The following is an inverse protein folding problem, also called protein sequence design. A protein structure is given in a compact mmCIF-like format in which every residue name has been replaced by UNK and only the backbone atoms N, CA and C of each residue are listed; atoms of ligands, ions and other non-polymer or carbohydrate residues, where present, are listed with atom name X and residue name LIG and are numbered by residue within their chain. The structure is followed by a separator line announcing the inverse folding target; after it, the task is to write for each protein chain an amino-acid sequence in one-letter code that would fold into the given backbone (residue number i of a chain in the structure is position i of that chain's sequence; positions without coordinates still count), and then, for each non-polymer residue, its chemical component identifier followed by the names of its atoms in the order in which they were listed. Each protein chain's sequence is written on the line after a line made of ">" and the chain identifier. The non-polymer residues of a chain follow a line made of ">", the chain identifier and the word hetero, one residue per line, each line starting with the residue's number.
data_IF_959981322385
#
_entry.id   IF_959981322385
#
_cell.length_a   1.000
_cell.length_b   1.000
_cell.length_c   1.000
_cell.angle_alpha   90.00
_cell.angle_beta   90.00
_cell.angle_gamma   90.00
#
_symmetry.space_group_name_H-M   'P 1'
#
loop_
_entity.id
_entity.type
_entity.pdbx_description
1 polymer ?
#
# COMPACT_ATOMS: atom_id res chain seq x y z
N UNK A 1 -10.71 18.85 0.97
CA UNK A 1 -9.94 17.94 1.44
C UNK A 1 -8.97 17.02 0.80
N UNK A 2 -8.02 17.11 0.54
CA UNK A 2 -7.03 16.51 -0.45
C UNK A 2 -6.93 14.86 -0.30
N UNK A 3 -7.96 13.93 0.37
CA UNK A 3 -7.93 12.59 1.01
C UNK A 3 -9.74 11.96 -0.45
N UNK A 4 -8.72 11.05 -1.36
CA UNK A 4 -9.59 10.73 -1.48
C UNK A 4 -9.67 8.99 -1.71
N UNK A 5 -10.70 8.42 -2.19
CA UNK A 5 -11.06 6.94 -2.53
C UNK A 5 -10.03 6.37 -2.41
N UNK A 6 -9.70 5.24 -1.81
CA UNK A 6 -8.48 4.00 -2.19
C UNK A 6 -7.01 4.69 -1.56
N UNK A 7 -6.66 5.96 -0.94
CA UNK A 7 -5.88 6.71 -0.14
C UNK A 7 -5.20 5.77 0.82
N UNK A 8 -3.88 5.65 1.11
CA UNK A 8 -3.37 4.87 2.24
C UNK A 8 -3.13 6.08 3.15
N UNK A 9 -3.09 6.16 4.25
CA UNK A 9 -2.89 6.73 5.63
C UNK A 9 -1.91 6.07 6.87
N UNK A 10 -1.38 6.84 7.49
CA UNK A 10 -0.95 6.37 9.03
C UNK A 10 -1.29 6.62 10.00
N UNK A 11 -1.89 6.30 11.16
CA UNK A 11 -2.08 6.78 12.56
C UNK A 11 -1.29 6.77 13.51
N UNK A 12 -1.00 8.10 13.28
CA UNK A 12 0.30 8.77 14.38
C UNK A 12 -0.06 9.32 15.49
N UNK A 13 0.90 9.04 16.43
CA UNK A 13 0.31 10.05 17.61
C UNK A 13 0.81 11.17 17.80
N UNK A 14 -0.24 12.24 17.75
CA UNK A 14 -0.21 13.81 17.41
C UNK A 14 0.67 14.45 18.55
N UNK A 15 0.90 13.74 19.58
CA UNK A 15 1.91 14.69 20.41
C UNK A 15 2.57 13.97 21.26
N UNK A 16 3.35 14.03 21.62
CA UNK A 16 4.23 13.03 22.80
C UNK A 16 4.61 13.67 24.05
N UNK A 17 3.80 14.78 24.48
CA UNK A 17 4.41 15.55 25.75
C UNK A 17 3.44 14.78 26.54
N UNK A 18 3.99 14.20 27.81
CA UNK A 18 3.98 13.62 29.16
C UNK A 18 2.44 14.48 29.41
N UNK A 19 1.40 13.80 29.52
CA UNK A 19 0.42 13.97 29.64
C UNK A 19 -1.18 14.00 28.89
N UNK A 20 -0.49 14.10 27.52
CA UNK A 20 -1.19 14.03 26.40
C UNK A 20 -2.45 13.10 26.36
N UNK A 21 -4.06 13.66 25.79
CA UNK A 21 -4.42 12.19 26.05
C UNK A 21 -4.66 11.42 24.84
N UNK A 22 -3.86 10.73 23.96
CA UNK A 22 -4.11 10.00 23.32
C UNK A 22 -4.28 10.35 21.74
N UNK A 23 -4.58 11.44 21.49
CA UNK A 23 -4.87 11.96 20.36
C UNK A 23 -4.05 11.22 19.32
N UNK A 24 -5.10 11.17 18.19
CA UNK A 24 -4.48 10.56 16.88
C UNK A 24 -4.50 11.49 15.83
N UNK A 25 -3.71 11.46 14.53
CA UNK A 25 -4.13 11.99 13.44
C UNK A 25 -3.40 11.03 12.71
N UNK A 26 -4.39 11.13 10.93
CA UNK A 26 -4.25 10.58 10.08
C UNK A 26 -3.12 11.24 9.27
N UNK A 27 -2.22 10.60 8.69
CA UNK A 27 -0.83 11.45 7.95
C UNK A 27 -1.21 10.61 6.50
N UNK A 28 -1.24 11.22 5.97
CA UNK A 28 -1.67 10.69 4.31
C UNK A 28 -0.69 11.44 2.81
N UNK A 29 0.08 10.36 3.26
CA UNK A 29 1.35 10.79 2.11
C UNK A 29 1.06 11.22 0.46
N UNK A 30 1.47 12.73 0.40
CA UNK A 30 1.32 12.84 -1.29
C UNK A 30 2.32 12.60 -2.25
N UNK A 31 2.07 12.23 -3.46
CA UNK A 31 3.41 12.10 -4.51
C UNK A 31 4.18 13.30 -4.71
N UNK A 32 3.79 14.62 -3.95
CA UNK A 32 5.08 15.60 -4.14
C UNK A 32 5.67 15.32 -2.80
N UNK A 33 6.08 14.39 -2.03
CA UNK A 33 6.53 14.34 -0.75
C UNK A 33 6.18 14.89 0.39
N UNK A 34 4.99 15.81 0.19
CA UNK A 34 4.32 16.32 1.31
C UNK A 34 3.35 15.24 1.94
N UNK A 35 2.56 15.54 3.24
CA UNK A 35 1.69 14.69 3.43
C UNK A 35 0.43 15.60 3.83
N UNK A 36 -0.65 14.75 3.68
CA UNK A 36 -1.98 15.96 4.28
C UNK A 36 -2.12 15.25 5.71
N UNK A 37 -2.34 16.09 6.66
CA UNK A 37 -3.06 15.70 8.20
C UNK A 37 -4.35 15.77 8.79
N UNK A 38 -4.91 14.80 8.38
CA UNK A 38 -6.48 14.63 9.00
C UNK A 38 -6.99 13.91 10.06
N UNK A 39 -8.07 14.51 11.14
CA UNK A 39 -8.75 14.11 11.92
C UNK A 39 -9.28 12.54 11.82
N UNK A 40 -9.08 11.65 12.48
CA UNK A 40 -9.60 10.63 12.43
C UNK A 40 -11.29 10.89 11.90
N UNK A 41 -11.70 11.78 12.84
CA UNK A 41 -13.12 12.64 13.02
C UNK A 41 -14.12 12.33 11.58
N UNK A 42 -12.71 12.85 10.58
CA UNK A 42 -13.68 13.54 9.59
C UNK A 42 -13.55 12.71 8.30
N UNK A 43 -12.76 11.14 8.98
CA UNK A 43 -12.74 10.37 7.49
C UNK A 43 -13.83 9.60 8.02
N UNK A 44 -15.21 9.43 7.07
CA UNK A 44 -16.14 8.46 6.77
C UNK A 44 -16.06 7.60 6.98
N UNK A 45 -15.22 6.46 6.09
CA UNK A 45 -15.43 5.50 5.55
C UNK A 45 -13.49 4.58 5.48
N UNK A 46 -13.41 4.01 6.29
CA UNK A 46 -11.99 3.68 6.54
C UNK A 46 -11.83 2.26 6.75
N UNK A 47 -10.88 1.22 6.42
CA UNK A 47 -10.64 0.38 6.74
C UNK A 47 -9.22 -0.06 6.75
N UNK A 48 -8.92 -1.07 7.85
CA UNK A 48 -7.39 -1.95 7.79
C UNK A 48 -6.31 -2.00 6.74
N UNK A 49 -5.89 -1.41 6.65
CA UNK A 49 -5.02 -1.57 4.92
C UNK A 49 -3.35 -2.45 5.11
N UNK A 50 -3.58 -3.68 5.64
CA UNK A 50 -1.86 -4.63 5.89
C UNK A 50 -1.28 -4.82 5.00
N UNK A 51 -2.56 -4.78 3.75
CA UNK A 51 -1.83 -5.75 2.00
C UNK A 51 -2.85 -5.00 1.35
N UNK A 52 -2.83 -4.61 0.17
CA UNK A 52 -3.63 -4.42 -1.42
C UNK A 52 -3.61 -5.58 -2.30
N UNK A 53 -4.41 -5.39 -3.03
CA UNK A 53 -3.54 -5.84 -4.40
C UNK A 53 -2.63 -5.02 -5.34
N UNK A 54 -2.33 -5.72 -6.05
CA UNK A 54 -1.56 -5.11 -7.67
C UNK A 54 -2.66 -4.33 -8.05
N UNK A 55 -3.22 -4.57 -8.30
CA UNK A 55 -4.28 -3.40 -9.28
C UNK A 55 -4.88 -2.16 -8.35
N UNK A 56 -5.37 -2.22 -7.17
CA UNK A 56 -4.87 -1.00 -6.19
C UNK A 56 -3.78 -0.56 -5.89
N UNK A 57 -2.76 -0.81 -6.59
CA UNK A 57 -1.30 -0.42 -6.14
C UNK A 57 -1.21 0.64 -7.52
N UNK A 58 -2.08 0.28 -8.61
CA UNK A 58 -1.69 0.95 -9.45
C UNK A 58 -2.00 2.79 -9.74
N UNK A 59 -0.97 3.41 -10.03
CA UNK A 59 -1.05 4.55 -9.82
C UNK A 59 -0.16 5.18 -8.85
N UNK A 60 -0.18 4.44 -8.14
CA UNK A 60 1.27 4.79 -7.17
C UNK A 60 2.52 4.33 -6.69
N UNK A 61 3.77 4.69 -6.07
CA UNK A 61 4.89 4.16 -6.00
C UNK A 61 5.47 4.44 -4.49
N UNK A 62 6.02 3.59 -4.07
CA UNK A 62 6.55 3.09 -3.07
C UNK A 62 7.99 2.93 -3.08
N UNK A 63 9.18 3.56 -1.85
CA UNK A 63 10.13 2.94 -2.02
C UNK A 63 10.36 2.02 -1.84
N UNK A 64 10.40 0.47 -1.16
CA UNK A 64 10.02 -0.65 -0.89
C UNK A 64 8.76 -1.21 -0.60
N UNK A 65 8.62 -2.65 -1.92
CA UNK A 65 7.44 -3.11 -2.30
C UNK A 65 7.62 -4.61 -1.90
N UNK A 66 7.03 -5.36 -1.25
CA UNK A 66 6.99 -6.77 -1.17
C UNK A 66 5.75 -7.18 -2.10
N UNK A 67 5.83 -8.21 -2.32
CA UNK A 67 4.95 -9.21 -3.76
C UNK A 67 4.86 -10.44 -3.24
N UNK A 68 3.56 -10.53 -2.83
CA UNK A 68 3.17 -12.15 -2.48
C UNK A 68 2.54 -12.72 -3.47
N UNK A 69 2.88 -14.16 -4.19
CA UNK A 69 2.42 -14.53 -5.61
C UNK A 69 1.89 -16.16 -4.88
N UNK A 70 0.49 -15.37 -4.61
CA UNK A 70 -0.12 -17.40 -3.71
C UNK A 70 -0.82 -18.04 -5.05
N UNK A 71 -0.69 -19.25 -4.43
CA UNK A 71 -0.78 -20.21 -5.28
C UNK A 71 -2.46 -20.32 -6.20
N UNK A 72 -3.03 -19.95 -4.86
CA UNK A 72 -4.97 -19.98 -5.09
C UNK A 72 -5.03 -18.86 -6.02
N UNK A 73 -4.28 -17.76 -6.21
CA UNK A 73 -4.46 -16.98 -7.15
C UNK A 73 -4.17 -17.19 -8.43
N UNK A 74 -4.09 -18.24 -9.01
CA UNK A 74 -3.04 -18.51 -10.20
C UNK A 74 -3.90 -18.52 -11.74
N UNK A 75 -5.02 -18.22 -11.83
CA UNK A 75 -6.14 -17.72 -12.55
C UNK A 75 -5.40 -16.11 -12.55
N UNK A 76 -5.36 -14.90 -12.20
CA UNK A 76 -4.99 -13.57 -12.12
C UNK A 76 -3.30 -13.41 -11.68
N UNK A 77 -2.56 -14.94 -11.80
CA UNK A 77 -1.09 -14.72 -12.54
C UNK A 77 -0.77 -14.29 -13.44
N UNK A 78 -0.23 -13.17 -13.94
CA UNK A 78 0.66 -12.81 -14.89
C UNK A 78 1.73 -11.76 -15.60
N UNK A 79 2.56 -11.95 -16.70
CA UNK A 79 3.17 -11.39 -16.95
C UNK A 79 3.17 -9.80 -16.33
N UNK A 80 1.94 -9.85 -17.02
CA UNK A 80 1.48 -8.15 -16.35
C UNK A 80 1.45 -7.46 -15.39
N UNK A 81 0.94 -8.63 -14.68
CA UNK A 81 0.52 -8.62 -13.47
C UNK A 81 1.62 -7.91 -12.61
N UNK A 82 2.34 -8.93 -12.75
CA UNK A 82 4.09 -9.05 -12.32
C UNK A 82 4.80 -7.55 -12.35
N UNK A 83 4.69 -6.87 -13.80
CA UNK A 83 5.52 -6.01 -14.30
C UNK A 83 4.73 -4.92 -13.34
N UNK A 84 3.63 -4.94 -13.36
CA UNK A 84 2.72 -3.85 -12.51
C UNK A 84 3.27 -3.91 -11.43
N UNK A 85 2.92 -4.68 -10.37
CA UNK A 85 3.65 -4.69 -8.88
C UNK A 85 5.40 -4.25 -8.91
N UNK A 86 6.06 -5.02 -9.77
CA UNK A 86 7.75 -4.68 -9.66
C UNK A 86 7.70 -2.83 -9.89
N UNK A 87 6.67 -2.40 -10.95
CA UNK A 87 6.78 -0.87 -10.80
C UNK A 87 6.85 0.07 -10.08
N UNK A 88 6.12 -0.59 -9.31
CA UNK A 88 5.80 0.55 -8.07
C UNK A 88 6.51 0.21 -6.82
N UNK A 89 7.73 -0.13 -7.15
CA UNK A 89 8.97 -0.24 -6.02
C UNK A 89 9.94 1.04 -6.47
N UNK A 90 10.37 1.71 -6.02
CA UNK A 90 11.38 3.05 -6.52
C UNK A 90 12.89 2.25 -6.14
N UNK A 91 13.24 1.54 -5.15
CA UNK A 91 14.55 0.79 -4.27
C UNK A 91 14.27 -0.26 -4.65
N UNK A 92 13.31 -1.05 -3.66
CA UNK A 92 13.73 -2.26 -3.23
C UNK A 92 12.23 -3.21 -3.79
N UNK A 93 12.12 -4.38 -4.59
CA UNK A 93 11.32 -5.04 -4.52
C UNK A 93 11.58 -6.85 -4.52
N UNK A 94 10.97 -6.72 -3.17
CA UNK A 94 11.02 -8.99 -2.65
C UNK A 94 9.36 -9.50 -3.32
N UNK A 95 9.80 -10.59 -3.50
CA UNK A 95 9.21 -11.88 -4.16
C UNK A 95 8.92 -12.70 -3.29
N UNK A 96 7.78 -12.67 -2.59
CA UNK A 96 7.48 -14.60 -1.82
C UNK A 96 6.68 -15.28 -2.81
N UNK A 97 6.96 -16.09 -3.20
CA UNK A 97 6.04 -17.29 -4.21
C UNK A 97 7.07 -18.22 -4.08
N UNK A 98 5.97 -19.39 -4.73
CA UNK A 98 6.40 -21.08 -4.77
C UNK A 98 7.22 -20.80 -6.42
N UNK A 99 7.47 -21.75 -6.36
CA UNK A 99 8.34 -22.07 -8.04
C UNK A 99 7.37 -22.11 -8.93
N UNK A 100 6.56 -22.68 -8.99
CA UNK A 100 4.95 -22.77 -9.47
C UNK A 100 4.23 -21.97 -10.16
N UNK A 101 4.06 -20.51 -8.97
CA UNK A 101 3.78 -19.53 -8.87
C UNK A 101 4.32 -18.45 -9.90
N UNK A 102 5.96 -18.30 -9.46
CA UNK A 102 6.65 -17.65 -10.50
C UNK A 102 7.00 -18.07 -12.00
N UNK A 103 6.89 -19.23 -12.50
CA UNK A 103 6.68 -19.55 -13.65
C UNK A 103 5.69 -19.15 -14.33
N UNK A 104 4.49 -19.21 -14.00
CA UNK A 104 3.26 -19.25 -14.55
C UNK A 104 3.42 -17.62 -14.58
N UNK A 105 3.39 -16.84 -13.70
CA UNK A 105 3.55 -15.83 -13.99
C UNK A 105 4.77 -14.32 -15.02
N UNK A 106 5.94 -15.62 -15.21
CA UNK A 106 6.89 -15.40 -16.18
C UNK A 106 6.20 -15.42 -17.96
N UNK A 107 5.60 -16.78 -17.48
CA UNK A 107 4.96 -17.41 -19.23
C UNK A 107 3.68 -17.17 -19.30
N UNK A 108 3.05 -16.26 -18.64
CA UNK A 108 1.50 -15.77 -19.24
C UNK A 108 1.43 -14.50 -18.65
#
# INVERSE_FOLDING_TARGET
>A
MGVFNGDIGFVVARNHEPGSTGKFQVEVPQGSGESIIVSPKRLKAWQPAYAMTVHKSQGSEYQRVGILLADYAKELLSRSLLYTGLTRAKQRCDIWADTQALEKAFLE
#
